data_IF_982712733509
#
_entry.id   IF_982712733509
#
_cell.length_a   1.000
_cell.length_b   1.000
_cell.length_c   1.000
_cell.angle_alpha   90.00
_cell.angle_beta   90.00
_cell.angle_gamma   90.00
#
_symmetry.space_group_name_H-M   'P 1'
#
loop_
_entity.id
_entity.type
_entity.pdbx_description
1 polymer ?
#
# COMPACT_ATOMS: atom_id res chain seq x y z
N UNK A 1 -4.94 2.87 19.45
CA UNK A 1 -5.45 2.08 20.03
C UNK A 1 -5.42 0.87 18.71
N UNK A 2 -5.08 -0.46 19.08
CA UNK A 2 -5.39 -1.58 17.62
C UNK A 2 -6.46 -2.31 17.98
N UNK A 3 -7.38 -2.37 16.58
CA UNK A 3 -8.15 -3.03 16.57
C UNK A 3 -7.63 -4.40 16.63
N UNK A 4 -8.20 -5.49 17.16
CA UNK A 4 -8.16 -6.79 16.31
C UNK A 4 -9.61 -7.54 16.85
N UNK A 5 -9.82 -8.48 15.87
CA UNK A 5 -10.72 -9.95 15.95
C UNK A 5 -9.65 -11.03 16.02
N UNK A 6 -8.85 -11.44 15.94
CA UNK A 6 -7.93 -12.61 16.57
C UNK A 6 -7.77 -12.27 18.14
N UNK A 7 -8.15 -14.02 18.70
CA UNK A 7 -8.01 -14.11 20.43
C UNK A 7 -6.51 -14.27 20.45
N UNK A 8 -5.88 -14.93 19.68
CA UNK A 8 -4.44 -15.11 19.93
C UNK A 8 -3.61 -13.91 20.03
N UNK A 9 -3.74 -13.04 19.16
CA UNK A 9 -3.38 -11.64 19.39
C UNK A 9 -4.07 -11.03 20.65
N UNK A 10 -4.95 -10.82 20.95
CA UNK A 10 -5.15 -10.91 22.33
C UNK A 10 -4.33 -11.19 23.87
N UNK A 11 -4.18 -12.65 23.14
CA UNK A 11 -3.79 -13.20 24.62
C UNK A 11 -2.23 -12.95 24.80
N UNK A 12 -1.70 -13.06 23.81
CA UNK A 12 0.02 -12.13 23.71
C UNK A 12 0.29 -10.69 23.84
N UNK A 13 -0.80 -9.97 23.80
CA UNK A 13 -0.48 -8.50 23.92
C UNK A 13 -1.24 -8.54 25.63
N UNK A 14 -2.06 -9.07 26.08
CA UNK A 14 -1.84 -9.69 27.36
C UNK A 14 -0.70 -9.87 28.19
N UNK A 15 -0.28 -10.80 27.47
CA UNK A 15 0.87 -11.28 28.39
C UNK A 15 2.43 -10.76 28.11
N UNK A 16 2.02 -9.66 27.24
CA UNK A 16 2.80 -8.35 27.23
C UNK A 16 2.89 -7.25 28.22
N UNK A 17 1.68 -7.68 28.84
CA UNK A 17 1.52 -6.37 30.05
C UNK A 17 0.71 -5.46 29.52
N UNK A 18 0.08 -5.35 28.44
CA UNK A 18 -0.84 -4.40 28.00
C UNK A 18 -2.12 -4.59 27.99
N UNK A 19 -3.15 -3.46 28.26
CA UNK A 19 -4.68 -3.67 28.50
C UNK A 19 -5.29 -3.81 27.34
N UNK A 20 -6.30 -4.63 27.68
CA UNK A 20 -7.74 -5.18 26.68
C UNK A 20 -8.77 -4.75 27.36
N UNK A 21 -9.51 -4.03 25.56
CA UNK A 21 -10.63 -3.18 26.56
C UNK A 21 -11.73 -4.15 25.13
N UNK A 22 -12.62 -5.11 26.05
CA UNK A 22 -14.01 -5.62 24.90
C UNK A 22 -15.04 -4.67 25.70
N UNK A 23 -15.90 -4.37 24.62
CA UNK A 23 -16.71 -3.50 24.75
C UNK A 23 -18.04 -4.58 24.29
N UNK A 24 -19.44 -4.39 24.91
CA UNK A 24 -20.56 -5.31 24.76
C UNK A 24 -21.30 -4.76 23.29
N UNK A 25 -21.06 -5.59 22.46
CA UNK A 25 -21.85 -5.69 21.06
C UNK A 25 -20.49 -5.24 20.09
N UNK A 26 -19.51 -5.24 20.25
CA UNK A 26 -18.33 -5.41 19.06
C UNK A 26 -17.94 -6.26 18.54
N UNK A 27 -17.66 -6.56 17.32
CA UNK A 27 -16.98 -8.37 17.19
C UNK A 27 -15.07 -8.14 17.07
N UNK A 28 -14.82 -7.01 17.83
CA UNK A 28 -13.39 -6.87 18.05
C UNK A 28 -12.68 -6.55 19.55
N UNK A 29 -11.84 -6.46 19.73
CA UNK A 29 -11.14 -6.25 20.93
C UNK A 29 -9.95 -5.00 20.39
N UNK A 30 -10.18 -3.99 21.69
CA UNK A 30 -9.29 -2.92 21.92
C UNK A 30 -7.99 -3.23 22.50
N UNK A 31 -6.83 -2.84 21.99
CA UNK A 31 -5.51 -3.01 22.71
C UNK A 31 -5.06 -2.12 22.87
N UNK A 32 -4.21 -1.74 24.27
CA UNK A 32 -3.66 -0.56 24.82
C UNK A 32 -2.54 -0.62 25.57
N UNK A 33 -1.56 0.11 26.32
CA UNK A 33 -1.27 1.19 24.99
C UNK A 33 -0.30 -0.02 23.84
N UNK A 34 -0.59 1.03 22.87
CA UNK A 34 0.09 0.46 21.38
C UNK A 34 0.84 1.19 20.64
N UNK A 35 2.37 0.61 20.78
CA UNK A 35 3.14 1.61 19.65
C UNK A 35 3.46 1.09 18.16
N UNK A 36 4.23 1.74 17.30
CA UNK A 36 4.33 1.77 15.82
C UNK A 36 4.52 0.32 15.42
N UNK A 37 5.56 -0.28 16.33
CA UNK A 37 6.06 -1.75 16.23
C UNK A 37 4.82 -2.72 16.19
N UNK A 38 4.10 -2.40 16.78
CA UNK A 38 2.70 -3.64 17.39
C UNK A 38 1.83 -3.47 15.98
N UNK A 39 1.95 -2.65 15.28
CA UNK A 39 1.40 -2.37 13.99
C UNK A 39 2.23 -3.28 12.79
N UNK A 40 3.13 -3.28 12.69
CA UNK A 40 4.31 -3.77 11.79
C UNK A 40 4.25 -5.32 12.00
N UNK A 41 3.95 -6.26 13.35
CA UNK A 41 3.76 -7.27 13.98
C UNK A 41 2.29 -8.27 13.19
N UNK A 42 2.64 -9.38 12.69
CA UNK A 42 1.59 -10.38 12.44
C UNK A 42 1.80 -11.69 13.65
N UNK A 43 0.55 -11.91 13.88
CA UNK A 43 0.63 -13.32 14.80
C UNK A 43 1.49 -14.58 14.04
N UNK A 44 1.65 -14.49 12.90
CA UNK A 44 1.63 -15.53 12.08
C UNK A 44 3.25 -15.54 12.28
N UNK A 45 3.93 -14.52 12.47
CA UNK A 45 5.31 -14.25 12.88
C UNK A 45 6.08 -15.19 13.66
N UNK A 46 5.05 -15.25 14.66
CA UNK A 46 6.01 -16.60 16.12
C UNK A 46 5.81 -17.57 15.48
N UNK A 47 5.24 -18.12 14.80
CA UNK A 47 4.80 -19.12 14.43
C UNK A 47 6.22 -19.70 13.79
N UNK A 48 6.94 -18.56 12.76
CA UNK A 48 8.07 -19.00 11.85
C UNK A 48 9.44 -19.06 12.39
N UNK A 49 10.67 -19.56 11.98
CA UNK A 49 11.54 -19.85 12.04
C UNK A 49 12.45 -18.09 12.01
N UNK A 50 13.18 -18.11 13.07
CA UNK A 50 13.24 -17.12 13.32
C UNK A 50 13.72 -15.82 12.01
N UNK A 51 14.87 -16.44 11.07
CA UNK A 51 15.70 -15.72 10.21
C UNK A 51 14.37 -15.50 9.24
N UNK A 52 13.35 -16.85 8.85
CA UNK A 52 12.35 -16.12 7.52
C UNK A 52 10.85 -15.15 8.94
N UNK A 53 11.04 -14.89 9.95
CA UNK A 53 10.37 -13.86 10.68
C UNK A 53 11.29 -12.63 10.35
N UNK A 54 11.98 -12.61 10.33
CA UNK A 54 12.99 -11.00 10.88
C UNK A 54 12.82 -10.81 8.84
N UNK A 55 13.06 -11.78 8.18
CA UNK A 55 12.85 -11.01 7.01
C UNK A 55 11.56 -10.51 6.36
N UNK A 56 10.73 -11.54 6.98
CA UNK A 56 9.30 -10.69 6.44
C UNK A 56 8.95 -9.33 6.96
N UNK A 57 9.67 -9.43 8.42
CA UNK A 57 9.33 -8.17 8.86
C UNK A 57 9.96 -7.07 8.27
N UNK A 58 11.39 -7.51 7.64
CA UNK A 58 12.65 -6.38 7.34
C UNK A 58 11.46 -5.81 5.46
N UNK A 59 10.88 -7.05 4.83
CA UNK A 59 10.01 -6.88 3.72
C UNK A 59 8.80 -6.07 3.98
N UNK A 60 8.24 -5.50 5.48
CA UNK A 60 7.51 -5.06 5.66
C UNK A 60 7.48 -3.21 5.60
N UNK A 61 8.41 -3.23 6.75
CA UNK A 61 9.14 -1.56 6.63
C UNK A 61 9.65 -1.65 5.79
N UNK A 62 9.93 -1.93 4.33
CA UNK A 62 10.32 -1.73 2.93
C UNK A 62 9.16 -1.23 2.56
N UNK A 63 8.07 -1.99 2.57
CA UNK A 63 6.96 -1.70 2.12
C UNK A 63 6.56 -0.43 2.56
N UNK A 64 6.47 -0.10 3.74
CA UNK A 64 6.12 1.27 4.51
C UNK A 64 6.56 2.86 3.80
N UNK A 65 8.09 2.02 3.48
CA UNK A 65 8.93 3.21 3.20
C UNK A 65 8.50 3.79 1.49
N UNK A 66 8.46 2.36 0.65
CA UNK A 66 7.75 2.69 -0.50
C UNK A 66 6.90 3.12 -0.69
N UNK A 67 5.72 2.53 0.10
CA UNK A 67 4.14 3.03 0.11
C UNK A 67 4.26 4.66 -0.09
N UNK A 68 4.78 5.32 1.14
CA UNK A 68 4.89 6.82 1.17
C UNK A 68 5.87 7.65 0.72
N UNK A 69 7.43 6.91 0.17
CA UNK A 69 8.36 7.53 -0.61
C UNK A 69 7.78 7.41 -2.26
N UNK A 70 7.87 6.74 -2.86
CA UNK A 70 8.29 6.10 -4.01
C UNK A 70 7.50 7.49 -4.98
N UNK A 71 5.66 7.53 -4.30
CA UNK A 71 4.95 8.54 -5.42
C UNK A 71 6.02 9.97 -5.12
N UNK A 72 5.98 10.52 -4.37
CA UNK A 72 7.16 11.91 -3.62
C UNK A 72 8.32 11.83 -4.84
N UNK A 73 8.95 10.72 -4.84
CA UNK A 73 9.92 10.52 -5.51
C UNK A 73 10.22 10.44 -7.15
N UNK A 74 8.78 10.06 -7.35
CA UNK A 74 8.66 9.94 -8.45
C UNK A 74 8.74 11.69 -9.62
N UNK A 75 7.46 12.13 -8.57
CA UNK A 75 6.91 13.41 -9.11
C UNK A 75 8.34 14.50 -9.20
N UNK A 76 9.55 14.47 -7.77
CA UNK A 76 10.91 14.82 -7.67
C UNK A 76 11.51 14.64 -8.82
N UNK A 77 11.72 13.13 -8.99
CA UNK A 77 12.80 13.11 -10.44
C UNK A 77 12.20 13.29 -12.14
N UNK A 78 10.75 13.33 -11.77
CA UNK A 78 10.47 13.55 -13.44
C UNK A 78 9.93 14.99 -13.04
N UNK A 79 10.01 16.10 -12.33
CA UNK A 79 9.62 17.48 -12.55
C UNK A 79 11.50 18.57 -11.91
N UNK A 80 12.05 18.14 -11.45
CA UNK A 80 12.93 18.92 -10.98
C UNK A 80 14.68 18.05 -11.76
N UNK A 81 14.54 17.09 -11.64
CA UNK A 81 15.67 16.47 -12.03
C UNK A 81 16.08 15.03 -12.33
N UNK A 82 15.25 15.22 -14.19
CA UNK A 82 15.14 14.07 -14.94
C UNK A 82 16.67 13.53 -15.46
N UNK A 83 17.73 14.26 -15.11
CA UNK A 83 19.06 13.99 -16.00
C UNK A 83 19.63 13.71 -14.78
N UNK A 84 19.18 13.23 -13.41
CA UNK A 84 19.80 12.16 -12.35
C UNK A 84 19.75 10.54 -12.85
N UNK A 85 18.63 9.69 -13.85
CA UNK A 85 18.63 9.09 -14.28
C UNK A 85 19.09 9.04 -15.47
N UNK A 86 19.96 7.71 -15.81
CA UNK A 86 21.08 7.25 -16.52
C UNK A 86 20.20 8.05 -17.99
N UNK A 87 20.88 8.82 -19.14
CA UNK A 87 20.34 9.56 -20.59
C UNK A 87 19.51 8.26 -20.56
N UNK A 88 19.90 6.58 -20.98
CA UNK A 88 18.75 6.08 -21.51
C UNK A 88 17.11 5.94 -21.19
N UNK A 89 17.40 5.66 -19.92
CA UNK A 89 16.21 5.85 -18.76
C UNK A 89 15.60 7.12 -19.10
N UNK A 90 16.32 8.56 -18.74
CA UNK A 90 15.75 10.35 -18.82
C UNK A 90 14.90 9.42 -20.04
N UNK A 91 15.45 9.22 -21.59
CA UNK A 91 14.79 9.31 -23.17
C UNK A 91 13.64 8.37 -22.72
N UNK A 92 13.71 6.97 -22.25
CA UNK A 92 12.22 6.53 -22.47
C UNK A 92 11.18 7.11 -21.67
N UNK A 93 11.49 7.29 -20.09
CA UNK A 93 10.70 8.41 -19.29
C UNK A 93 10.45 9.39 -20.33
N UNK A 94 11.27 10.55 -20.74
CA UNK A 94 10.48 11.63 -21.79
C UNK A 94 9.96 11.24 -22.98
N UNK A 95 10.10 10.15 -23.52
CA UNK A 95 9.47 8.85 -24.65
C UNK A 95 8.07 8.98 -24.46
N UNK A 96 7.74 8.23 -22.67
CA UNK A 96 6.69 7.86 -22.60
C UNK A 96 5.83 9.09 -22.17
N UNK A 97 6.38 10.25 -21.75
CA UNK A 97 5.34 11.58 -21.51
C UNK A 97 5.22 12.29 -22.48
N UNK A 98 5.58 11.83 -23.78
CA UNK A 98 5.88 12.74 -25.42
C UNK A 98 4.35 13.12 -25.54
N UNK A 99 3.18 12.12 -25.16
CA UNK A 99 1.71 12.29 -25.61
C UNK A 99 0.97 12.77 -23.96
N UNK A 100 2.04 12.77 -23.07
CA UNK A 100 0.74 12.79 -21.91
C UNK A 100 0.56 14.57 -21.51
N UNK A 101 -0.55 15.46 -21.52
CA UNK A 101 -0.79 16.30 -21.58
C UNK A 101 -0.07 17.70 -20.08
N UNK A 102 -0.37 16.64 -19.17
CA UNK A 102 -0.07 17.06 -17.33
C UNK A 102 1.06 17.03 -17.17
N UNK A 103 0.84 17.76 -15.91
CA UNK A 103 2.49 17.66 -15.29
C UNK A 103 1.93 16.17 -14.24
N UNK A 104 3.33 15.82 -13.81
CA UNK A 104 3.62 14.09 -13.32
C UNK A 104 2.86 14.24 -11.74
N UNK A 105 2.77 15.61 -11.33
CA UNK A 105 1.73 15.92 -9.73
C UNK A 105 0.04 15.28 -10.01
N UNK A 106 -0.28 15.79 -11.41
CA UNK A 106 -1.47 15.22 -11.56
C UNK A 106 -1.68 13.96 -12.32
N UNK A 107 -0.88 13.38 -12.92
CA UNK A 107 -0.97 11.76 -13.20
C UNK A 107 -0.45 11.11 -11.95
N UNK A 108 0.43 11.20 -10.67
CA UNK A 108 0.36 10.52 -9.58
C UNK A 108 -0.98 10.47 -8.86
N UNK A 109 -1.73 11.98 -8.97
CA UNK A 109 -3.55 12.28 -8.08
C UNK A 109 -3.82 11.12 -8.39
N UNK A 110 -3.99 11.57 -9.95
CA UNK A 110 -5.57 10.53 -10.42
C UNK A 110 -4.89 8.74 -10.33
N UNK A 111 -4.04 8.16 -10.53
CA UNK A 111 -3.35 7.13 -10.37
C UNK A 111 -3.54 6.84 -8.98
N UNK A 112 -3.35 7.50 -7.70
CA UNK A 112 -3.39 7.16 -6.48
C UNK A 112 -5.13 6.78 -5.84
N UNK A 113 -5.63 7.75 -6.90
CA UNK A 113 -7.10 8.26 -6.23
C UNK A 113 -7.71 6.90 -7.06
N UNK A 114 -7.49 6.71 -8.44
CA UNK A 114 -7.98 5.07 -8.95
C UNK A 114 -7.72 4.04 -8.01
N UNK A 115 -6.62 4.08 -7.71
CA UNK A 115 -5.92 2.73 -7.26
C UNK A 115 -6.75 2.37 -5.82
N UNK A 116 -7.04 3.60 -4.99
CA UNK A 116 -7.94 4.07 -4.11
C UNK A 116 -9.56 3.41 -4.42
N UNK A 117 -9.89 4.04 -5.05
CA UNK A 117 -11.22 3.41 -5.52
C UNK A 117 -11.61 2.17 -5.81
N UNK A 118 -10.37 1.53 -6.63
CA UNK A 118 -10.35 0.09 -6.59
C UNK A 118 -9.91 -0.62 -5.47
N UNK A 119 -9.13 -0.45 -4.95
CA UNK A 119 -9.30 -1.29 -3.94
C UNK A 119 -10.40 -1.37 -2.10
N UNK A 120 -11.20 0.08 -2.41
CA UNK A 120 -12.07 0.15 -1.40
C UNK A 120 -13.27 -0.04 -2.34
N UNK A 121 -13.45 -0.42 -3.52
CA UNK A 121 -14.54 -1.32 -4.41
C UNK A 121 -14.41 -2.49 -3.51
N UNK A 122 -13.20 -3.48 -4.06
CA UNK A 122 -12.84 -4.93 -3.71
C UNK A 122 -12.61 -5.05 -2.64
N UNK A 123 -12.62 -4.26 -1.35
CA UNK A 123 -12.99 -4.85 0.23
C UNK A 123 -14.88 -4.92 0.12
N UNK A 124 -16.06 -4.49 -0.36
CA UNK A 124 -17.18 -4.49 -0.38
C UNK A 124 -17.76 -5.22 -1.12
N UNK A 125 -16.91 -5.68 -2.15
CA UNK A 125 -17.27 -7.34 -2.93
C UNK A 125 -17.12 -8.04 -2.22
N UNK A 126 -18.66 -9.11 -2.44
CA UNK A 126 -18.53 -10.48 -1.90
C UNK A 126 -17.19 -11.41 -2.25
N UNK A 127 -16.54 -11.92 -1.27
CA UNK A 127 -15.68 -12.68 -2.09
C UNK A 127 -15.34 -14.03 -2.93
N UNK A 128 -16.46 -13.96 -3.39
CA UNK A 128 -16.94 -15.11 -4.59
C UNK A 128 -16.36 -14.12 -5.92
N UNK A 129 -16.68 -12.89 -5.96
CA UNK A 129 -16.29 -12.01 -7.56
C UNK A 129 -15.17 -10.68 -7.17
N UNK A 130 -14.91 -10.35 -5.84
CA UNK A 130 -14.20 -9.32 -5.16
C UNK A 130 -12.72 -9.86 -5.82
N UNK A 131 -11.95 -10.58 -5.95
CA UNK A 131 -11.01 -11.13 -7.22
C UNK A 131 -10.92 -10.72 -8.37
N UNK A 132 -12.06 -11.07 -9.01
CA UNK A 132 -12.08 -11.15 -10.32
C UNK A 132 -12.83 -9.74 -10.90
N UNK A 133 -13.37 -9.40 -9.91
CA UNK A 133 -13.42 -7.65 -10.40
C UNK A 133 -12.43 -6.54 -10.08
N UNK A 134 -11.40 -7.07 -9.02
CA UNK A 134 -10.17 -6.43 -8.97
C UNK A 134 -9.55 -6.46 -10.12
N UNK A 135 -9.21 -7.65 -10.53
CA UNK A 135 -8.24 -7.91 -11.62
C UNK A 135 -8.53 -7.12 -12.96
N UNK A 136 -10.16 -7.30 -13.21
CA UNK A 136 -10.20 -6.79 -14.53
C UNK A 136 -10.44 -5.38 -14.22
N UNK A 137 -10.93 -4.66 -12.92
CA UNK A 137 -10.48 -3.34 -13.09
C UNK A 137 -8.89 -1.93 -12.90
N UNK A 138 -8.43 -3.60 -12.51
CA UNK A 138 -7.03 -3.05 -12.62
C UNK A 138 -6.37 -3.15 -13.96
N UNK A 139 -6.63 -4.04 -14.41
CA UNK A 139 -6.43 -4.69 -16.31
C UNK A 139 -6.89 -3.15 -17.17
N UNK A 140 -7.70 -3.02 -17.05
CA UNK A 140 -8.73 -2.21 -17.57
C UNK A 140 -8.37 -0.95 -17.38
N UNK A 141 -8.33 -0.26 -16.42
CA UNK A 141 -7.80 0.88 -15.71
C UNK A 141 -6.65 1.68 -16.28
N UNK A 142 -5.38 0.17 -16.30
CA UNK A 142 -4.02 -0.03 -16.65
C UNK A 142 -3.76 0.53 -18.55
N UNK A 143 -4.45 -0.10 -19.03
CA UNK A 143 -4.40 -0.31 -20.22
C UNK A 143 -4.87 0.70 -20.75
N UNK A 144 -6.18 1.19 -20.41
CA UNK A 144 -7.03 2.10 -20.73
C UNK A 144 -6.19 3.80 -20.68
N UNK A 145 -6.19 3.77 -19.14
CA UNK A 145 -5.13 5.04 -19.29
C UNK A 145 -3.49 5.23 -19.93
N UNK A 146 -3.10 4.06 -20.56
CA UNK A 146 -1.59 3.72 -21.30
C UNK A 146 -2.19 4.33 -22.70
N UNK A 147 -3.29 3.89 -23.07
CA UNK A 147 -3.46 4.10 -24.48
C UNK A 147 -3.95 5.36 -24.57
N UNK A 148 -4.98 6.03 -24.00
CA UNK A 148 -5.51 7.62 -23.93
C UNK A 148 -4.27 8.23 -23.58
N UNK A 149 -2.98 7.76 -23.51
CA UNK A 149 -1.93 8.61 -22.98
C UNK A 149 -2.21 9.52 -21.80
N UNK A 150 -3.13 9.14 -20.82
CA UNK A 150 -3.45 9.74 -19.48
C UNK A 150 -2.10 9.73 -18.79
N UNK A 151 -1.81 8.80 -18.29
CA UNK A 151 -0.73 8.68 -17.81
C UNK A 151 0.66 7.73 -18.07
N UNK A 152 1.82 7.83 -18.08
CA UNK A 152 2.95 7.14 -18.53
C UNK A 152 2.56 6.05 -17.76
N UNK A 153 3.58 4.40 -18.48
CA UNK A 153 3.60 3.65 -18.61
C UNK A 153 4.16 3.38 -17.24
N UNK A 154 5.49 4.40 -16.95
CA UNK A 154 6.22 4.51 -15.47
C UNK A 154 5.39 4.66 -14.23
N UNK A 155 4.61 5.31 -14.43
CA UNK A 155 3.34 5.67 -13.29
C UNK A 155 2.59 4.23 -12.77
N UNK A 156 2.14 3.80 -13.79
CA UNK A 156 1.04 2.41 -13.71
C UNK A 156 2.24 1.56 -13.07
N UNK A 157 3.42 1.51 -13.72
CA UNK A 157 4.00 -0.13 -12.89
C UNK A 157 4.42 0.91 -11.32
N UNK A 158 4.79 2.54 -10.95
CA UNK A 158 4.99 2.44 -9.81
C UNK A 158 3.74 2.49 -8.91
N UNK A 159 2.53 2.65 -9.48
CA UNK A 159 1.02 2.72 -8.55
C UNK A 159 1.08 1.31 -8.27
N UNK A 160 1.31 0.15 -9.09
CA UNK A 160 1.45 -1.07 -8.83
C UNK A 160 1.90 -1.72 -7.75
N UNK A 161 3.30 -1.58 -7.85
CA UNK A 161 4.36 -1.39 -6.67
C UNK A 161 3.70 -0.90 -5.37
N UNK A 162 3.66 0.36 -5.26
CA UNK A 162 3.02 0.90 -4.23
C UNK A 162 1.81 0.28 -3.67
N UNK A 163 0.65 -0.20 -4.23
CA UNK A 163 -0.78 -0.98 -4.03
C UNK A 163 0.07 -2.63 -3.73
N UNK A 164 0.82 -2.78 -4.11
CA UNK A 164 1.70 -4.19 -3.52
C UNK A 164 2.02 -3.73 -2.05
N UNK A 165 2.79 -2.98 -1.89
CA UNK A 165 3.40 -2.59 -0.70
C UNK A 165 2.78 -2.27 0.03
N UNK A 166 1.58 -1.68 -0.17
CA UNK A 166 0.57 -1.40 1.00
C UNK A 166 0.17 -2.43 1.40
N UNK A 167 -0.53 -3.40 0.68
CA UNK A 167 -0.75 -4.56 0.91
C UNK A 167 0.10 -5.45 2.41
N UNK A 168 1.08 -5.42 2.31
CA UNK A 168 2.32 -6.23 3.10
C UNK A 168 2.22 -5.53 4.72
N UNK A 169 1.43 -4.46 5.11
CA UNK A 169 1.27 -3.79 5.77
C UNK A 169 0.15 -4.75 6.83
N UNK A 170 0.36 -5.74 8.22
CA UNK A 170 -0.50 -6.82 8.56
C UNK A 170 -1.63 -6.11 9.23
N UNK A 171 -1.81 -4.95 9.89
CA UNK A 171 -2.85 -4.18 10.78
C UNK A 171 -3.33 -3.21 9.33
N UNK A 172 -5.00 -3.69 9.50
CA UNK A 172 -5.85 -2.68 8.77
C UNK A 172 -5.64 -1.52 8.91
N UNK A 173 -5.90 -0.69 10.50
CA UNK A 173 -6.10 0.06 10.70
C UNK A 173 -4.62 1.37 10.69
N UNK A 174 -3.89 0.24 10.31
CA UNK A 174 -2.57 1.24 10.00
C UNK A 174 -2.51 1.47 8.37
N UNK A 175 -2.59 0.40 7.71
CA UNK A 175 -2.67 0.53 6.47
C UNK A 175 -3.91 1.56 5.89
N UNK A 176 -4.87 1.92 6.43
CA UNK A 176 -5.30 3.03 6.42
C UNK A 176 -4.98 4.29 6.58
N UNK A 177 -4.18 4.20 8.09
CA UNK A 177 -3.19 5.52 8.01
C UNK A 177 -2.23 5.79 7.01
N UNK A 178 -1.76 4.91 6.50
CA UNK A 178 -0.57 4.87 5.42
C UNK A 178 -0.90 5.55 4.04
N UNK A 179 -2.58 4.99 3.86
CA UNK A 179 -3.47 5.28 2.57
C UNK A 179 -4.04 7.02 2.40
N UNK A 180 -3.57 7.32 3.53
CA UNK A 180 -4.40 8.96 3.96
C UNK A 180 -2.96 9.50 4.13
N UNK A 181 -1.63 9.37 4.34
CA UNK A 181 -0.43 9.29 4.57
C UNK A 181 0.82 10.07 3.28
N UNK A 182 -0.01 9.81 2.03
CA UNK A 182 0.90 9.14 0.70
C UNK A 182 0.32 10.33 -0.02
#
# INVERSE_FOLDING_TARGET
>A
MMDTQRPDRIALNLAQGKIVILLHGTPFGLIVPVVFFDFMSAMDDTSHTFWVSRLMIFIRYMGLIITLILPALYVALTSYNPEILRSQLAATIAGSRAGVPYPSFFEVLFMLLAVEMLIESSLRLPKTIGPTATTVGGLILGQAAQQVQLVSSIMIIITAFVAIANFTIPVNSMGFAVRVAR
#
